data_IF_301741872487
#
_entry.id   IF_301741872487
#
_cell.length_a   1.000
_cell.length_b   1.000
_cell.length_c   1.000
_cell.angle_alpha   90.00
_cell.angle_beta   90.00
_cell.angle_gamma   90.00
#
_symmetry.space_group_name_H-M   'P 1'
#
loop_
_entity.id
_entity.type
_entity.pdbx_description
1 polymer ?
#
# COMPACT_ATOMS: atom_id res chain seq x y z
N UNK A 1 10.18 -50.43 -50.60
CA UNK A 1 9.96 -48.90 -50.93
C UNK A 1 8.66 -48.45 -49.55
N UNK A 2 7.87 -49.12 -49.49
CA UNK A 2 6.75 -48.90 -48.31
C UNK A 2 7.34 -48.60 -46.50
N UNK A 3 8.38 -49.07 -46.54
CA UNK A 3 9.17 -48.86 -44.98
C UNK A 3 9.57 -47.31 -44.57
N UNK A 4 9.94 -46.80 -45.77
CA UNK A 4 10.59 -45.00 -45.72
C UNK A 4 9.54 -44.21 -45.62
N UNK A 5 7.86 -44.60 -46.64
CA UNK A 5 7.23 -43.81 -46.39
C UNK A 5 6.15 -43.46 -44.77
N UNK A 6 6.73 -44.85 -44.26
CA UNK A 6 5.59 -44.93 -43.50
C UNK A 6 7.06 -44.30 -41.84
N UNK A 7 7.90 -44.29 -42.07
CA UNK A 7 9.15 -43.67 -41.36
C UNK A 7 9.22 -41.97 -41.64
N UNK A 8 8.54 -41.28 -42.90
CA UNK A 8 8.46 -40.33 -42.65
C UNK A 8 7.24 -39.62 -42.12
N UNK A 9 6.11 -40.39 -42.35
CA UNK A 9 4.75 -40.01 -41.76
C UNK A 9 4.78 -39.91 -40.57
N UNK A 10 5.27 -40.72 -39.36
CA UNK A 10 5.53 -40.98 -38.24
C UNK A 10 6.48 -39.72 -37.85
N UNK A 11 7.36 -39.36 -38.44
CA UNK A 11 8.11 -37.93 -38.28
C UNK A 11 7.38 -36.76 -38.13
N UNK A 12 6.64 -36.70 -39.05
CA UNK A 12 5.47 -35.78 -39.68
C UNK A 12 4.40 -35.43 -38.07
N UNK A 13 3.81 -36.88 -37.71
CA UNK A 13 3.37 -37.22 -36.60
C UNK A 13 3.45 -36.21 -35.73
N UNK A 14 4.66 -36.98 -35.50
CA UNK A 14 5.56 -36.29 -34.37
C UNK A 14 5.95 -35.18 -34.40
N UNK A 15 6.54 -34.20 -35.02
CA UNK A 15 6.39 -32.78 -35.45
C UNK A 15 5.51 -32.18 -34.99
N UNK A 16 3.99 -32.46 -35.81
CA UNK A 16 3.04 -32.08 -35.68
C UNK A 16 2.60 -31.94 -34.05
N UNK A 17 2.61 -32.88 -33.15
CA UNK A 17 2.34 -33.05 -31.95
C UNK A 17 3.09 -32.49 -31.08
N UNK A 18 4.17 -32.18 -30.93
CA UNK A 18 5.64 -31.42 -30.47
C UNK A 18 4.99 -29.93 -30.62
N UNK A 19 5.20 -29.27 -31.90
CA UNK A 19 4.59 -27.91 -32.27
C UNK A 19 3.27 -27.53 -31.46
N UNK A 20 2.19 -28.83 -31.47
CA UNK A 20 1.05 -28.36 -31.06
C UNK A 20 1.09 -28.45 -29.69
N UNK A 21 1.91 -28.86 -28.76
CA UNK A 21 2.63 -28.97 -27.22
C UNK A 21 3.01 -27.76 -26.96
N UNK A 22 4.08 -27.52 -27.51
CA UNK A 22 4.55 -26.14 -27.68
C UNK A 22 3.80 -24.97 -27.86
N UNK A 23 2.70 -24.93 -29.13
CA UNK A 23 1.83 -23.92 -29.02
C UNK A 23 1.03 -23.69 -27.77
N UNK A 24 0.48 -24.60 -27.57
CA UNK A 24 -0.41 -24.57 -25.99
C UNK A 24 0.21 -24.25 -25.18
N UNK A 25 1.53 -24.77 -24.91
CA UNK A 25 2.22 -23.97 -23.57
C UNK A 25 2.91 -22.36 -23.66
N UNK A 26 2.88 -21.79 -24.78
CA UNK A 26 3.20 -20.76 -25.05
C UNK A 26 2.18 -19.85 -24.58
N UNK A 27 0.73 -20.00 -25.29
CA UNK A 27 -0.39 -19.55 -25.04
C UNK A 27 -0.94 -19.22 -23.97
N UNK A 28 -0.68 -20.71 -22.80
CA UNK A 28 -0.84 -20.56 -21.72
C UNK A 28 0.39 -19.80 -20.77
N UNK A 29 1.51 -19.88 -21.16
CA UNK A 29 2.46 -18.97 -20.43
C UNK A 29 1.84 -17.31 -20.86
N UNK A 30 1.73 -17.22 -22.31
CA UNK A 30 1.13 -15.70 -22.74
C UNK A 30 -0.06 -14.88 -21.47
N UNK A 31 -0.99 -15.66 -21.54
CA UNK A 31 -1.58 -15.17 -20.94
C UNK A 31 -1.90 -15.42 -19.35
N UNK A 32 -0.46 -15.67 -18.62
CA UNK A 32 -0.44 -15.90 -17.23
C UNK A 32 0.19 -14.66 -17.47
N UNK A 33 1.55 -14.26 -18.00
CA UNK A 33 2.21 -12.91 -17.97
C UNK A 33 1.10 -11.94 -18.43
N UNK A 34 0.37 -11.76 -19.08
CA UNK A 34 -0.98 -11.13 -19.23
C UNK A 34 -1.56 -10.94 -17.96
N UNK A 35 -1.94 -11.59 -17.32
CA UNK A 35 -2.64 -11.68 -16.42
C UNK A 35 -2.25 -11.11 -15.02
N UNK A 36 -1.19 -11.75 -14.73
CA UNK A 36 0.22 -10.92 -13.67
C UNK A 36 0.72 -9.84 -14.14
N UNK A 37 0.50 -8.98 -15.07
CA UNK A 37 0.91 -7.85 -15.39
C UNK A 37 -0.34 -6.74 -15.22
N UNK A 38 -1.38 -7.02 -15.76
CA UNK A 38 -2.58 -6.58 -15.03
C UNK A 38 -3.01 -6.79 -13.86
N UNK A 39 -2.57 -7.34 -13.03
CA UNK A 39 -3.21 -7.39 -11.81
C UNK A 39 -1.93 -6.99 -11.12
N UNK A 40 -0.56 -6.82 -11.48
CA UNK A 40 0.58 -5.47 -11.12
C UNK A 40 0.61 -4.04 -11.31
N UNK A 41 -0.64 -4.01 -12.52
CA UNK A 41 -0.89 -2.49 -13.09
C UNK A 41 -1.96 -1.88 -12.51
N UNK A 42 -3.30 -2.98 -12.19
CA UNK A 42 -4.50 -2.29 -11.89
C UNK A 42 -4.39 -2.73 -10.51
N UNK A 43 -3.56 -3.40 -9.47
CA UNK A 43 -4.04 -3.32 -7.97
C UNK A 43 -2.45 -3.08 -7.33
N UNK A 44 -1.63 -3.98 -7.57
CA UNK A 44 -0.56 -2.94 -6.36
C UNK A 44 0.29 -2.04 -6.91
N UNK A 45 0.11 -1.20 -8.13
CA UNK A 45 0.86 0.03 -8.44
C UNK A 45 -0.45 0.84 -7.41
N UNK A 46 -1.31 0.63 -7.77
CA UNK A 46 -2.14 1.66 -6.80
C UNK A 46 -2.11 1.85 -5.79
N UNK A 47 -2.55 0.29 -4.75
CA UNK A 47 -2.00 0.35 -3.72
C UNK A 47 -1.31 1.10 -3.27
N UNK A 48 0.26 0.72 -3.61
CA UNK A 48 1.46 1.16 -3.41
C UNK A 48 1.67 2.71 -3.63
N UNK A 49 0.93 3.57 -4.51
CA UNK A 49 1.54 4.75 -4.52
C UNK A 49 -0.23 5.49 -3.31
N UNK A 50 -0.81 4.75 -3.45
CA UNK A 50 -2.01 5.46 -1.80
C UNK A 50 -1.06 5.03 -0.75
N UNK A 51 -0.36 3.94 -0.31
CA UNK A 51 0.79 3.63 0.79
C UNK A 51 1.80 4.77 0.76
N UNK A 52 2.41 5.23 -0.03
CA UNK A 52 3.01 6.15 -0.48
C UNK A 52 2.49 7.70 -0.20
N UNK A 53 0.82 7.82 -0.55
CA UNK A 53 0.53 9.39 -0.23
C UNK A 53 0.30 9.44 1.40
N UNK A 54 -0.27 8.34 2.46
CA UNK A 54 -0.44 8.01 3.48
C UNK A 54 1.11 8.48 4.58
N UNK A 55 1.64 7.91 4.39
CA UNK A 55 3.20 8.26 4.30
C UNK A 55 3.90 9.08 4.60
N UNK A 56 3.30 10.49 3.48
CA UNK A 56 3.90 11.49 3.34
C UNK A 56 3.03 12.07 4.15
N UNK A 57 1.59 11.55 3.80
CA UNK A 57 0.77 12.76 5.10
C UNK A 57 0.96 12.56 6.43
N UNK A 58 1.61 11.34 7.18
CA UNK A 58 2.29 10.82 8.53
C UNK A 58 3.26 12.11 8.77
N UNK A 59 4.25 12.01 7.90
CA UNK A 59 5.13 12.79 8.06
C UNK A 59 4.87 14.39 8.22
N UNK A 60 3.92 14.80 7.35
CA UNK A 60 3.67 16.00 7.29
C UNK A 60 2.63 16.53 8.59
N UNK A 61 1.76 15.47 9.23
CA UNK A 61 0.82 15.59 10.44
C UNK A 61 2.19 15.42 11.47
N UNK A 62 3.09 14.46 11.52
CA UNK A 62 3.96 14.41 12.32
C UNK A 62 5.06 16.05 12.63
N UNK A 63 5.01 16.73 11.36
CA UNK A 63 6.02 17.90 11.27
C UNK A 63 4.94 19.09 12.12
N UNK A 64 3.50 19.33 11.75
CA UNK A 64 2.84 20.13 12.29
C UNK A 64 2.09 19.95 13.41
N UNK A 65 2.94 18.77 13.84
CA UNK A 65 2.42 18.74 15.63
C UNK A 65 3.80 18.87 16.17
N UNK A 66 4.64 18.68 15.96
CA UNK A 66 6.22 19.10 16.35
C UNK A 66 5.71 20.85 16.47
N UNK A 67 5.57 21.19 15.39
CA UNK A 67 5.51 23.29 15.47
C UNK A 67 5.25 23.16 16.35
N UNK A 68 3.57 22.83 16.78
CA UNK A 68 2.41 23.47 17.38
C UNK A 68 3.06 23.30 18.82
N UNK A 69 3.41 21.95 19.42
CA UNK A 69 3.55 21.85 20.69
C UNK A 69 5.56 22.52 20.66
N UNK A 70 5.64 23.09 20.01
CA UNK A 70 6.96 24.20 20.47
C UNK A 70 6.72 25.40 20.66
N UNK A 71 5.62 26.22 19.86
CA UNK A 71 5.72 27.54 19.79
C UNK A 71 4.05 27.60 20.08
N UNK A 72 3.98 28.11 21.59
CA UNK A 72 2.80 28.79 22.07
C UNK A 72 2.29 30.42 21.08
N UNK A 73 1.59 30.23 19.97
CA UNK A 73 1.48 31.50 19.00
C UNK A 73 -0.59 30.44 18.65
N UNK A 74 -1.09 31.07 18.79
CA UNK A 74 -2.82 30.75 18.75
C UNK A 74 -3.02 31.66 17.40
N UNK A 75 -2.79 32.22 16.66
CA UNK A 75 -2.63 31.92 15.08
C UNK A 75 -2.05 30.92 14.32
N UNK A 76 -0.83 30.89 14.63
CA UNK A 76 -0.01 29.69 14.12
C UNK A 76 -0.68 27.91 14.25
N UNK A 77 -1.03 27.92 15.67
CA UNK A 77 -1.49 26.73 16.11
C UNK A 77 -2.87 26.59 14.74
N UNK A 78 -3.94 27.37 14.66
CA UNK A 78 -5.19 27.20 14.18
C UNK A 78 -5.00 27.28 12.87
N UNK A 79 -4.04 27.41 11.89
CA UNK A 79 -3.40 27.25 10.58
C UNK A 79 -2.85 25.77 10.94
N UNK A 80 -1.78 25.45 11.45
CA UNK A 80 -1.38 24.18 11.59
C UNK A 80 -2.40 23.09 12.01
N UNK A 81 -3.28 23.07 12.81
CA UNK A 81 -4.55 22.31 13.09
C UNK A 81 -5.14 22.01 12.45
N UNK A 82 -6.02 23.12 11.33
CA UNK A 82 -6.67 22.54 9.59
C UNK A 82 -5.23 21.97 8.90
N UNK A 83 -4.46 22.07 8.46
CA UNK A 83 -3.09 21.39 7.49
C UNK A 83 -3.38 20.00 8.68
N UNK A 84 -3.37 20.03 9.44
CA UNK A 84 -3.22 18.58 10.09
C UNK A 84 -4.49 17.51 9.72
N UNK A 85 -5.53 18.35 9.97
CA UNK A 85 -6.91 17.89 9.80
C UNK A 85 -6.87 17.46 8.08
N UNK A 86 -5.96 18.14 7.21
CA UNK A 86 -6.15 17.56 5.71
C UNK A 86 -5.43 16.94 5.78
N UNK A 87 -4.05 16.21 6.48
CA UNK A 87 -3.45 15.19 6.59
C UNK A 87 -4.40 13.95 6.98
N UNK A 88 -4.74 14.19 8.08
CA UNK A 88 -5.51 13.19 8.40
C UNK A 88 -7.05 12.25 7.41
N UNK A 89 -7.60 13.72 6.97
CA UNK A 89 -8.65 13.47 6.06
C UNK A 89 -8.02 12.72 4.94
N UNK A 90 -6.17 12.84 4.19
CA UNK A 90 -6.22 12.35 3.32
C UNK A 90 -5.66 10.86 3.46
N UNK A 91 -4.95 10.76 4.80
CA UNK A 91 -4.97 9.17 4.89
C UNK A 91 -5.93 8.15 5.18
N UNK A 92 -7.13 8.77 5.74
CA UNK A 92 -8.48 8.03 5.74
C UNK A 92 -9.03 7.86 4.06
N UNK A 93 -8.91 9.18 3.04
CA UNK A 93 -9.28 8.69 1.68
C UNK A 93 -8.41 7.63 1.04
N UNK A 94 -7.17 7.66 1.09
CA UNK A 94 -6.19 6.71 0.60
C UNK A 94 -6.46 5.44 1.61
N UNK A 95 -6.87 5.36 2.38
CA UNK A 95 -7.18 3.41 3.19
C UNK A 95 -8.72 3.09 2.19
N UNK A 96 -9.95 4.05 2.54
CA UNK A 96 -10.88 3.76 1.70
C UNK A 96 -10.56 3.32 -0.10
N UNK A 97 -9.41 4.38 -0.45
CA UNK A 97 -9.24 3.63 -1.70
C UNK A 97 -8.30 2.17 -1.96
N UNK A 98 -7.66 1.72 -1.00
CA UNK A 98 -6.69 0.14 -0.80
C UNK A 98 -8.23 -0.37 -0.59
N UNK A 99 -8.46 -0.16 0.40
CA UNK A 99 -10.21 -1.38 0.48
C UNK A 99 -10.72 -1.49 -0.77
N UNK A 100 -10.67 -0.34 -1.75
CA UNK A 100 -11.61 -0.59 -3.27
C UNK A 100 -10.24 -1.48 -4.25
N UNK A 101 -9.59 -1.33 -4.22
CA UNK A 101 -8.34 -2.03 -4.55
C UNK A 101 -8.46 -3.51 -4.19
N UNK A 102 -8.40 -3.76 -3.43
CA UNK A 102 -8.23 -5.14 -2.37
C UNK A 102 -9.90 -5.75 -2.93
N UNK A 103 -10.74 -5.45 -2.81
CA UNK A 103 -12.31 -5.94 -2.96
C UNK A 103 -12.28 -7.15 -3.41
N UNK A 104 -11.72 -7.40 -4.53
CA UNK A 104 -11.73 -8.13 -5.87
C UNK A 104 -10.10 -8.94 -5.87
N UNK A 105 -9.37 -8.62 -4.74
CA UNK A 105 -8.39 -9.56 -4.64
C UNK A 105 -7.98 -10.69 -3.98
N UNK A 106 -7.42 -11.73 -4.50
CA UNK A 106 -7.54 -12.92 -4.11
C UNK A 106 -6.12 -13.04 -3.50
N UNK A 107 -5.46 -12.33 -3.52
CA UNK A 107 -4.08 -12.50 -2.77
C UNK A 107 -4.04 -12.08 -1.00
N UNK A 108 -4.60 -13.14 -0.13
CA UNK A 108 -5.09 -13.35 1.10
C UNK A 108 -3.78 -12.89 2.18
N UNK A 109 -2.20 -13.16 1.25
CA UNK A 109 -1.30 -12.38 2.11
C UNK A 109 -0.94 -11.27 1.94
N UNK A 110 -1.70 -10.73 0.88
CA UNK A 110 -1.64 -8.64 0.84
C UNK A 110 -2.79 -8.52 1.75
N UNK A 111 -3.69 -9.11 1.95
CA UNK A 111 -5.06 -8.71 2.61
C UNK A 111 -4.66 -8.89 4.34
N UNK A 112 -3.72 -9.55 4.29
CA UNK A 112 -3.57 -9.91 6.07
C UNK A 112 -2.20 -8.48 5.96
N UNK A 113 -1.51 -8.58 5.26
CA UNK A 113 -0.15 -7.17 5.00
C UNK A 113 -0.97 -6.18 4.58
N UNK A 114 -2.30 -5.69 4.05
CA UNK A 114 -3.11 -4.45 4.79
C UNK A 114 -3.59 -4.46 5.98
N UNK A 115 -4.57 -5.10 6.25
CA UNK A 115 -5.08 -5.45 7.72
C UNK A 115 -3.77 -4.72 8.93
N UNK A 116 -3.00 -5.33 8.70
CA UNK A 116 -2.01 -5.38 9.69
C UNK A 116 -1.24 -3.62 9.62
N UNK A 117 -1.56 -3.13 8.36
CA UNK A 117 -0.66 -1.50 7.91
C UNK A 117 -1.91 -0.85 8.85
N UNK A 118 -3.25 -1.06 8.46
CA UNK A 118 -4.46 -0.43 9.09
C UNK A 118 -4.62 -0.22 10.48
N UNK A 119 -4.00 -1.34 11.40
CA UNK A 119 -4.37 -1.64 12.48
C UNK A 119 -2.61 -0.84 13.27
N UNK A 120 -1.84 -0.44 12.54
CA UNK A 120 -0.72 0.64 12.72
C UNK A 120 -1.31 1.66 12.65
N UNK A 121 -1.99 2.31 11.56
CA UNK A 121 -2.57 3.62 11.11
C UNK A 121 -3.49 4.22 12.18
N UNK A 122 -4.04 3.17 12.53
CA UNK A 122 -5.25 3.26 13.82
C UNK A 122 -4.88 3.75 14.77
N UNK A 123 -3.16 3.22 15.66
CA UNK A 123 -2.10 3.58 16.64
C UNK A 123 -1.55 4.99 16.19
N UNK A 124 -1.81 5.53 14.74
CA UNK A 124 -0.41 6.48 14.73
C UNK A 124 -1.61 7.67 14.73
N UNK A 125 -2.90 7.46 14.11
CA UNK A 125 -3.77 8.27 14.67
C UNK A 125 -4.54 8.75 15.56
N UNK A 126 -4.37 7.59 16.60
CA UNK A 126 -5.05 7.86 17.87
C UNK A 126 -3.83 8.38 18.56
N UNK A 127 -2.53 8.56 18.20
CA UNK A 127 -1.27 9.35 18.92
C UNK A 127 -1.53 10.56 18.31
N UNK A 128 -1.55 11.14 17.10
CA UNK A 128 -1.95 12.32 16.99
C UNK A 128 -2.77 12.91 17.41
N UNK A 129 -4.17 12.73 17.66
CA UNK A 129 -5.42 12.80 18.72
C UNK A 129 -5.02 13.29 20.21
N UNK A 130 -4.17 12.37 20.34
CA UNK A 130 -3.48 12.77 22.06
C UNK A 130 -2.36 13.53 22.07
N UNK A 131 -1.45 13.66 21.15
CA UNK A 131 -0.62 14.50 21.12
C UNK A 131 -1.13 16.26 21.15
N UNK A 132 -2.47 16.60 19.76
CA UNK A 132 -3.16 17.68 19.71
C UNK A 132 -4.14 17.42 21.14
N UNK A 133 -4.61 16.86 21.83
CA UNK A 133 -5.39 17.09 22.96
C UNK A 133 -4.51 17.75 24.16
N UNK A 134 -3.04 17.41 24.53
CA UNK A 134 -2.20 17.80 25.28
C UNK A 134 -1.77 19.27 24.61
N UNK A 135 -1.60 19.81 23.48
CA UNK A 135 -1.83 21.20 23.16
C UNK A 135 -3.11 21.57 23.40
N UNK A 136 -4.10 21.29 23.46
CA UNK A 136 -5.49 22.07 23.39
C UNK A 136 -5.42 22.58 25.46
N UNK A 137 -4.95 21.33 25.97
CA UNK A 137 -4.91 21.49 27.44
C UNK A 137 -4.00 21.93 28.07
N UNK A 138 -2.97 23.07 26.95
CA UNK A 138 -1.67 23.61 27.46
C UNK A 138 -0.71 22.87 28.00
N UNK A 139 -0.60 21.33 28.03
CA UNK A 139 0.31 20.58 28.10
C UNK A 139 1.36 20.03 27.39
N UNK A 140 2.35 21.24 26.84
CA UNK A 140 3.00 21.20 25.82
C UNK A 140 4.42 20.19 26.28
N UNK A 141 4.46 19.85 27.59
CA UNK A 141 5.44 19.30 28.57
C UNK A 141 5.29 17.74 27.76
N UNK A 142 3.91 17.06 27.68
CA UNK A 142 3.33 15.56 27.48
C UNK A 142 3.08 15.86 25.99
N UNK A 143 3.03 16.83 25.62
CA UNK A 143 3.14 16.41 23.84
C UNK A 143 4.20 16.27 23.41
N UNK A 144 5.14 17.16 24.01
CA UNK A 144 7.00 16.64 23.35
C UNK A 144 6.95 15.34 23.89
N UNK A 145 7.06 14.79 24.87
CA UNK A 145 7.15 13.85 24.99
C UNK A 145 6.63 12.82 24.71
N UNK A 146 5.18 12.80 24.13
CA UNK A 146 4.41 11.86 22.97
C UNK A 146 4.95 11.93 21.64
N UNK A 147 5.60 13.06 21.22
CA UNK A 147 6.43 13.11 20.20
C UNK A 147 7.80 12.43 19.95
N UNK A 148 8.21 12.78 20.93
CA UNK A 148 9.57 12.13 20.95
C UNK A 148 9.81 10.67 21.68
N UNK A 149 9.32 10.11 22.34
CA UNK A 149 9.20 8.81 22.99
C UNK A 149 8.52 8.07 22.59
N UNK A 150 6.78 8.35 22.40
CA UNK A 150 5.82 7.25 21.82
C UNK A 150 5.54 6.96 20.18
N UNK A 151 5.50 8.36 19.88
CA UNK A 151 5.49 8.33 18.66
C UNK A 151 6.67 7.39 17.90
N UNK A 152 7.78 8.29 18.22
CA UNK A 152 9.11 6.72 17.71
C UNK A 152 9.29 5.35 17.78
N UNK A 153 8.91 5.54 19.09
CA UNK A 153 8.73 3.73 19.44
C UNK A 153 7.52 3.22 18.75
N UNK A 154 6.42 3.89 18.30
CA UNK A 154 5.47 3.35 17.08
C UNK A 154 6.19 3.42 15.63
N UNK A 155 6.78 4.09 15.07
CA UNK A 155 7.36 3.70 13.89
C UNK A 155 8.43 3.22 13.85
N UNK A 156 8.95 2.80 14.83
CA UNK A 156 10.47 1.79 15.08
C UNK A 156 9.79 -0.02 15.13
N UNK A 157 8.37 0.07 15.71
CA UNK A 157 8.08 -1.23 15.70
C UNK A 157 7.45 -1.72 14.54
#
# INVERSE_FOLDING_TARGET
MKKIGSKVLLMMVLFVVIFGLNTITSVRSQNRVKRSGLEITEQYIPIQTEIFTIQKSMERGQKYLNIISLYDNAELRQQLEGSLAEEVSTITESEKKIDVYLKDNNNTKLKDAIKKYEEFLDKVLLQFSTIQEYVDTGDFAQASIALGSDFQNLVRD
#
